data_IF_443011780275
#
_entry.id   IF_443011780275
#
_cell.length_a   1.000
_cell.length_b   1.000
_cell.length_c   1.000
_cell.angle_alpha   90.00
_cell.angle_beta   90.00
_cell.angle_gamma   90.00
#
_symmetry.space_group_name_H-M   'P 1'
#
loop_
_entity.id
_entity.type
_entity.pdbx_description
1 polymer ?
#
# COMPACT_ATOMS: atom_id res chain seq x y z
N UNK A 1 36.33 -3.38 -0.32
CA UNK A 1 36.95 -3.14 -1.60
C UNK A 1 36.40 -3.55 -2.72
N UNK A 2 35.99 -4.92 -3.01
CA UNK A 2 35.64 -5.85 -4.02
C UNK A 2 34.65 -5.22 -5.20
N UNK A 3 33.10 -4.68 -4.00
CA UNK A 3 31.93 -3.90 -4.64
C UNK A 3 32.42 -2.71 -5.40
N UNK A 4 33.03 -1.71 -4.78
CA UNK A 4 33.41 -0.51 -5.26
C UNK A 4 33.82 -0.31 -6.72
N UNK A 5 35.23 -1.09 -6.65
CA UNK A 5 35.61 -1.82 -8.21
C UNK A 5 34.92 -2.23 -8.91
N UNK A 6 33.94 -2.96 -9.05
CA UNK A 6 32.70 -3.64 -9.58
C UNK A 6 31.92 -2.48 -10.16
N UNK A 7 31.52 -1.52 -9.54
CA UNK A 7 30.75 -0.50 -9.97
C UNK A 7 31.16 0.39 -10.90
N UNK A 8 32.27 0.75 -10.58
CA UNK A 8 33.22 1.83 -11.34
C UNK A 8 33.53 1.20 -12.48
N UNK A 9 33.90 -0.57 -12.70
CA UNK A 9 34.32 -0.51 -13.72
C UNK A 9 32.52 -0.69 -14.86
N UNK A 10 31.35 -1.04 -13.92
CA UNK A 10 30.25 -1.36 -14.73
C UNK A 10 29.42 0.35 -15.07
N UNK A 11 29.81 1.57 -14.44
CA UNK A 11 29.74 2.70 -14.53
C UNK A 11 30.14 3.43 -16.25
N UNK A 12 31.60 2.52 -16.44
CA UNK A 12 32.74 3.01 -17.29
C UNK A 12 32.09 2.34 -18.51
N UNK A 13 31.61 1.12 -18.32
CA UNK A 13 31.29 0.03 -19.47
C UNK A 13 29.77 0.82 -20.21
N UNK A 14 29.20 1.48 -18.98
CA UNK A 14 27.84 1.78 -19.76
C UNK A 14 28.12 3.09 -20.04
N UNK A 15 29.00 3.89 -19.86
CA UNK A 15 29.40 5.01 -20.31
C UNK A 15 29.86 4.92 -21.88
N UNK A 16 31.04 4.24 -22.08
CA UNK A 16 31.74 3.86 -23.31
C UNK A 16 30.29 3.42 -24.19
N UNK A 17 29.05 2.29 -23.69
CA UNK A 17 28.18 1.70 -24.55
C UNK A 17 27.65 3.19 -24.82
N UNK A 18 26.61 4.28 -24.27
CA UNK A 18 26.31 5.11 -23.80
C UNK A 18 27.14 6.18 -25.39
N UNK A 19 28.52 6.26 -25.49
CA UNK A 19 29.23 7.39 -26.20
C UNK A 19 28.78 6.43 -27.75
N UNK A 20 28.83 5.05 -27.49
CA UNK A 20 28.66 4.59 -28.71
C UNK A 20 27.48 4.49 -29.66
N UNK A 21 26.49 4.42 -28.93
CA UNK A 21 24.60 4.95 -29.29
C UNK A 21 24.94 6.54 -29.68
N UNK A 22 25.49 7.25 -29.34
CA UNK A 22 25.29 8.98 -29.44
C UNK A 22 26.23 8.99 -30.64
N UNK A 23 27.27 8.20 -30.85
CA UNK A 23 28.35 8.82 -32.34
C UNK A 23 27.82 7.59 -33.32
N UNK A 24 26.88 6.71 -33.12
CA UNK A 24 26.07 6.24 -34.31
C UNK A 24 24.65 6.37 -34.47
N UNK A 25 24.13 7.58 -33.66
CA UNK A 25 22.70 7.92 -33.99
C UNK A 25 22.19 8.26 -35.64
N UNK A 26 23.17 8.69 -36.06
CA UNK A 26 22.93 9.70 -37.41
C UNK A 26 22.80 8.35 -38.46
N UNK A 27 23.23 6.83 -37.97
CA UNK A 27 23.34 6.16 -38.76
C UNK A 27 21.89 5.26 -38.98
N UNK A 28 21.31 5.45 -38.04
CA UNK A 28 19.39 5.04 -38.08
C UNK A 28 18.90 6.29 -38.45
N UNK A 29 17.81 5.90 -38.89
CA UNK A 29 16.50 6.05 -39.40
C UNK A 29 15.82 6.05 -38.29
N UNK A 30 15.03 6.63 -37.64
CA UNK A 30 13.63 7.20 -37.32
C UNK A 30 12.22 6.44 -38.09
N UNK A 31 11.54 5.76 -36.96
CA UNK A 31 12.07 4.71 -36.09
C UNK A 31 12.79 3.66 -35.94
N UNK A 32 13.98 2.67 -35.40
CA UNK A 32 14.25 2.05 -35.09
C UNK A 32 14.79 1.55 -33.71
N UNK A 33 15.45 0.27 -33.78
CA UNK A 33 15.73 -0.53 -32.15
C UNK A 33 17.23 0.01 -32.37
N UNK A 34 17.87 0.96 -31.36
CA UNK A 34 18.68 1.16 -30.87
C UNK A 34 19.70 0.47 -30.12
N UNK A 35 18.71 -0.06 -28.96
CA UNK A 35 19.55 -1.12 -28.51
C UNK A 35 17.53 -1.48 -27.51
N UNK A 36 18.45 -2.80 -26.98
CA UNK A 36 17.08 -3.30 -26.14
C UNK A 36 17.29 -3.02 -24.54
N UNK A 37 16.05 -3.03 -23.70
CA UNK A 37 16.35 -2.36 -22.74
C UNK A 37 16.56 -3.76 -21.82
N UNK A 38 17.02 -3.73 -20.29
CA UNK A 38 16.76 -4.31 -19.45
C UNK A 38 15.48 -4.45 -18.92
N UNK A 39 14.91 -5.36 -18.86
CA UNK A 39 13.29 -6.18 -17.96
C UNK A 39 14.10 -6.01 -16.57
N UNK A 40 13.47 -5.09 -15.81
CA UNK A 40 13.34 -5.10 -14.52
C UNK A 40 12.30 -5.51 -14.19
N UNK A 41 11.64 -5.97 -13.01
CA UNK A 41 10.83 -6.67 -12.41
C UNK A 41 11.10 -6.07 -10.95
N UNK A 42 9.96 -4.98 -10.44
CA UNK A 42 9.75 -4.90 -8.95
C UNK A 42 8.72 -5.52 -8.74
N UNK A 43 8.80 -6.31 -7.58
CA UNK A 43 7.98 -7.08 -6.74
C UNK A 43 7.88 -6.45 -5.46
N UNK A 44 6.31 -6.05 -5.17
CA UNK A 44 6.26 -5.87 -3.84
C UNK A 44 5.34 -6.33 -3.14
N UNK A 45 5.90 -6.93 -1.81
CA UNK A 45 5.33 -7.47 -0.47
C UNK A 45 4.41 -7.07 0.03
N UNK A 46 2.96 -7.72 0.05
CA UNK A 46 1.87 -7.58 0.67
C UNK A 46 1.71 -7.26 2.61
N UNK A 47 0.62 -7.11 3.61
CA UNK A 47 0.89 -7.30 4.42
C UNK A 47 1.13 -8.50 4.88
N UNK A 48 0.38 -9.54 4.64
CA UNK A 48 0.55 -11.07 4.99
C UNK A 48 1.89 -11.81 4.55
N UNK A 49 2.67 -11.43 3.19
CA UNK A 49 4.01 -12.02 2.92
C UNK A 49 5.03 -11.24 3.88
N UNK A 50 4.65 -10.07 4.69
CA UNK A 50 5.71 -9.23 5.14
C UNK A 50 5.61 -10.18 7.11
N UNK A 51 4.14 -10.25 7.34
CA UNK A 51 4.21 -10.89 8.46
C UNK A 51 4.43 -12.60 8.66
N UNK A 52 4.12 -13.57 7.65
CA UNK A 52 5.39 -14.50 7.44
C UNK A 52 6.54 -14.16 7.51
N UNK A 53 7.30 -13.28 6.62
CA UNK A 53 8.57 -13.05 6.64
C UNK A 53 9.18 -13.05 8.31
N UNK A 54 8.46 -11.63 9.15
CA UNK A 54 8.97 -11.59 10.74
C UNK A 54 8.64 -12.99 11.39
N UNK A 55 7.73 -13.88 10.82
CA UNK A 55 7.74 -14.98 11.71
C UNK A 55 8.57 -15.86 11.58
N UNK A 56 9.01 -16.04 10.19
CA UNK A 56 10.35 -17.28 9.53
C UNK A 56 11.40 -16.34 10.54
N UNK A 57 11.89 -14.89 10.19
CA UNK A 57 12.81 -14.76 10.41
C UNK A 57 13.08 -14.75 11.89
N UNK A 58 11.83 -14.23 12.73
CA UNK A 58 11.55 -14.90 14.28
C UNK A 58 12.18 -16.30 14.67
N UNK A 59 12.23 -17.44 14.17
CA UNK A 59 13.22 -18.61 14.08
C UNK A 59 14.48 -18.68 14.30
N UNK A 60 14.95 -17.59 13.71
CA UNK A 60 16.10 -17.46 13.57
C UNK A 60 16.92 -16.55 14.84
N UNK A 61 16.46 -15.73 14.40
CA UNK A 61 16.76 -14.67 15.56
C UNK A 61 15.61 -13.35 16.17
N UNK A 62 15.66 -12.66 17.19
CA UNK A 62 14.40 -12.22 17.64
C UNK A 62 14.60 -11.07 16.82
N UNK A 63 13.18 -10.89 16.67
CA UNK A 63 12.80 -9.96 15.87
C UNK A 63 10.70 -9.37 15.93
N UNK A 64 11.04 -8.14 15.74
CA UNK A 64 9.83 -7.37 16.51
C UNK A 64 8.40 -7.38 15.67
N UNK A 65 7.27 -7.69 16.24
CA UNK A 65 5.82 -7.26 15.34
C UNK A 65 6.57 -5.97 14.23
N UNK A 66 5.93 -6.75 13.26
CA UNK A 66 6.22 -5.64 11.75
C UNK A 66 7.21 -5.46 11.53
N UNK A 67 8.83 -5.90 11.33
CA UNK A 67 9.72 -5.99 11.02
C UNK A 67 9.64 -5.45 9.78
N UNK A 68 9.33 -6.12 8.80
CA UNK A 68 9.74 -5.54 7.47
C UNK A 68 8.38 -4.88 7.20
N UNK A 69 7.50 -4.23 7.79
CA UNK A 69 6.70 -3.27 7.54
C UNK A 69 7.55 -1.74 8.25
N UNK A 70 7.95 -1.92 8.91
CA UNK A 70 8.77 -1.11 9.68
C UNK A 70 10.02 -0.53 9.25
N UNK A 71 10.47 -1.51 8.99
CA UNK A 71 11.88 -1.40 8.16
C UNK A 71 12.05 -0.67 6.88
N UNK A 72 10.45 -0.41 6.55
CA UNK A 72 10.02 0.29 5.16
C UNK A 72 9.77 1.82 5.42
N UNK A 73 10.01 2.09 6.93
CA UNK A 73 9.74 3.42 7.30
C UNK A 73 10.91 3.71 7.90
N UNK A 74 11.54 5.18 7.04
CA UNK A 74 12.80 5.99 7.77
C UNK A 74 12.66 6.27 8.76
N UNK A 75 11.74 6.39 10.32
CA UNK A 75 10.93 7.32 10.91
C UNK A 75 11.01 6.15 12.22
N UNK A 76 11.34 4.81 11.82
CA UNK A 76 10.87 3.66 12.49
C UNK A 76 12.24 2.70 12.19
N UNK A 77 12.75 2.61 11.28
CA UNK A 77 13.64 1.77 11.41
C UNK A 77 15.09 1.35 11.83
N UNK A 78 15.39 2.34 12.60
CA UNK A 78 16.55 2.62 13.31
C UNK A 78 16.02 2.18 15.13
N UNK A 79 14.63 2.42 15.31
CA UNK A 79 14.02 2.15 16.76
C UNK A 79 13.34 0.30 16.61
N UNK A 80 13.42 -0.21 15.40
CA UNK A 80 13.14 -1.14 15.37
C UNK A 80 14.38 -2.49 15.42
N UNK A 81 15.53 -1.63 15.67
CA UNK A 81 17.09 -2.27 14.93
C UNK A 81 17.06 -2.03 16.89
N UNK A 82 17.09 -0.98 17.51
CA UNK A 82 16.94 -1.02 18.69
C UNK A 82 16.22 -1.76 19.54
N UNK A 83 15.21 -2.06 19.23
CA UNK A 83 14.46 -2.87 20.31
C UNK A 83 14.60 -4.56 19.91
N UNK A 84 14.97 -4.73 18.55
CA UNK A 84 15.94 -6.34 18.51
C UNK A 84 17.20 -6.70 19.14
N UNK A 85 17.89 -5.36 19.00
CA UNK A 85 18.80 -5.63 20.39
C UNK A 85 18.92 -5.63 21.18
N UNK A 86 18.10 -5.06 22.10
CA UNK A 86 17.47 -5.33 23.36
C UNK A 86 16.50 -6.64 24.31
N UNK A 87 15.79 -7.11 22.97
CA UNK A 87 15.73 -8.80 23.10
C UNK A 87 16.53 -9.67 22.83
N UNK A 88 17.63 -8.96 22.15
CA UNK A 88 18.77 -10.34 22.18
C UNK A 88 20.06 -10.06 23.38
N UNK A 89 19.94 -8.78 24.11
CA UNK A 89 20.24 -8.65 25.75
C UNK A 89 19.42 -9.06 26.63
N UNK A 90 18.18 -9.68 26.24
CA UNK A 90 17.23 -10.73 27.36
C UNK A 90 15.92 -9.61 27.56
N UNK A 91 16.20 -8.71 27.46
CA UNK A 91 15.22 -8.20 27.38
C UNK A 91 13.82 -8.14 27.71
N UNK A 92 12.88 -8.34 28.46
CA UNK A 92 11.51 -8.31 27.70
C UNK A 92 11.01 -8.07 26.86
N UNK A 93 10.08 -8.64 26.17
CA UNK A 93 9.70 -8.84 24.63
C UNK A 93 8.54 -8.09 24.69
N UNK A 94 7.52 -8.01 25.51
CA UNK A 94 6.01 -7.24 25.81
C UNK A 94 6.20 -5.99 26.26
N UNK A 95 7.54 -5.83 26.89
CA UNK A 95 7.27 -4.49 27.06
C UNK A 95 8.71 -3.19 26.68
N UNK A 96 9.84 -4.04 25.55
CA UNK A 96 9.83 -3.55 24.49
C UNK A 96 8.87 -3.22 22.96
N UNK A 97 7.95 -4.00 23.01
CA UNK A 97 7.07 -4.32 21.59
C UNK A 97 5.73 -2.98 22.38
N UNK A 98 5.33 -2.46 23.95
CA UNK A 98 4.91 -1.88 24.33
C UNK A 98 5.24 -0.31 24.13
N UNK A 99 6.67 -0.32 24.95
CA UNK A 99 6.99 1.40 24.95
C UNK A 99 7.07 1.45 22.93
N UNK A 100 7.61 0.07 22.19
CA UNK A 100 7.98 0.73 20.75
C UNK A 100 6.45 1.20 19.71
N UNK A 101 5.52 0.82 20.67
CA UNK A 101 3.96 1.90 20.33
C UNK A 101 4.08 3.30 20.55
N UNK A 102 4.97 3.34 22.02
CA UNK A 102 4.97 5.26 22.16
C UNK A 102 5.86 5.42 21.29
N UNK A 103 6.76 4.99 20.55
CA UNK A 103 7.25 5.61 19.67
C UNK A 103 6.99 5.88 18.44
N UNK A 104 6.09 4.85 18.07
CA UNK A 104 5.00 4.62 16.98
C UNK A 104 4.60 6.15 16.78
N UNK A 105 3.58 5.85 17.49
CA UNK A 105 2.46 7.73 17.74
C UNK A 105 2.68 8.90 17.90
N UNK A 106 4.27 8.76 18.73
CA UNK A 106 5.20 10.07 18.31
C UNK A 106 5.36 10.29 17.22
N UNK A 107 5.61 9.18 16.15
CA UNK A 107 6.48 10.02 14.75
C UNK A 107 4.88 10.02 14.14
N UNK A 108 3.75 9.97 14.62
CA UNK A 108 2.66 9.68 14.10
C UNK A 108 2.03 11.74 13.68
N UNK A 109 2.07 11.99 12.15
CA UNK A 109 1.47 13.44 12.26
C UNK A 109 -0.08 13.23 12.26
N UNK A 110 -0.82 14.54 12.43
CA UNK A 110 -1.93 14.76 12.24
C UNK A 110 -2.74 14.42 10.77
N UNK A 111 -2.07 14.62 9.63
CA UNK A 111 -2.40 14.01 8.58
C UNK A 111 -1.53 12.73 7.88
N UNK A 112 -2.18 11.86 7.41
CA UNK A 112 -1.72 10.67 6.59
C UNK A 112 -1.75 10.71 5.25
N UNK A 113 -0.67 10.21 5.04
CA UNK A 113 -0.92 9.59 3.00
C UNK A 113 -1.21 8.49 2.99
N UNK A 114 -2.34 8.32 1.86
CA UNK A 114 -2.91 7.21 1.52
C UNK A 114 -2.42 6.76 -0.12
N UNK A 115 -1.77 5.70 0.10
CA UNK A 115 -0.76 5.14 -1.23
C UNK A 115 -1.83 3.86 -1.16
N UNK A 116 -2.28 3.70 -2.88
CA UNK A 116 -3.17 3.34 -3.38
C UNK A 116 -1.82 2.34 -4.68
N UNK A 117 -1.74 0.75 -4.24
CA UNK A 117 -1.15 -0.15 -4.58
C UNK A 117 -2.27 -0.46 -6.12
N UNK A 118 -1.75 -0.14 -7.01
CA UNK A 118 -2.50 -0.99 -8.66
C UNK A 118 -1.13 -1.65 -9.67
N UNK A 119 -0.77 -0.90 -10.17
CA UNK A 119 0.92 -1.81 -11.42
C UNK A 119 1.69 -0.80 -10.67
N UNK A 120 1.67 0.81 -9.98
CA UNK A 120 2.50 1.35 -9.66
C UNK A 120 2.12 2.38 -8.06
N UNK A 121 1.96 2.83 -6.99
CA UNK A 121 1.75 3.62 -6.60
C UNK A 121 1.17 4.67 -6.56
N UNK A 122 0.00 4.86 -6.08
CA UNK A 122 -1.07 6.11 -6.91
C UNK A 122 -0.88 6.76 -5.09
N UNK A 123 -0.98 7.73 -4.71
CA UNK A 123 -0.88 8.54 -3.82
C UNK A 123 -2.44 9.28 -4.11
N UNK A 124 -2.99 9.17 -3.18
CA UNK A 124 -4.93 9.10 -3.01
C UNK A 124 -4.59 11.21 -2.16
N UNK A 125 -2.98 11.47 -1.85
CA UNK A 125 -3.58 12.41 -1.36
C UNK A 125 -3.78 12.36 0.25
N UNK A 126 -3.28 13.25 1.26
CA UNK A 126 -3.13 13.34 2.71
C UNK A 126 -4.57 13.05 3.27
N UNK A 127 -4.91 12.03 4.59
CA UNK A 127 -6.20 12.74 5.28
C UNK A 127 -6.22 13.05 6.56
N UNK A 128 -6.76 13.46 6.81
CA UNK A 128 -6.59 13.94 8.41
C UNK A 128 -6.98 12.72 9.40
N UNK A 129 -6.26 12.27 10.40
CA UNK A 129 -6.60 11.20 11.37
C UNK A 129 -7.66 11.68 12.32
N UNK A 130 -8.53 10.99 12.21
CA UNK A 130 -9.66 11.04 13.68
C UNK A 130 -9.32 10.52 14.89
N UNK A 131 -9.25 9.11 14.84
CA UNK A 131 -8.69 8.29 15.64
C UNK A 131 -8.06 7.39 15.09
N UNK A 132 -6.90 6.75 16.50
CA UNK A 132 -5.99 5.83 16.19
C UNK A 132 -6.35 4.93 17.30
N UNK A 133 -6.14 4.04 17.21
CA UNK A 133 -5.91 2.52 18.34
C UNK A 133 -5.04 1.69 17.82
N UNK A 134 -4.92 0.68 18.81
CA UNK A 134 -3.88 -0.93 18.02
C UNK A 134 -4.42 -1.37 16.86
N UNK A 135 -5.61 -1.40 16.79
CA UNK A 135 -6.27 -2.23 15.92
C UNK A 135 -7.07 -1.50 14.65
N UNK A 136 -7.16 -0.20 14.76
CA UNK A 136 -8.62 0.46 14.15
C UNK A 136 -7.75 2.28 14.15
N UNK A 137 -8.00 2.60 12.53
CA UNK A 137 -7.79 3.43 11.85
C UNK A 137 -8.48 4.74 10.99
N UNK A 138 -8.83 5.57 12.06
CA UNK A 138 -10.48 6.91 11.53
C UNK A 138 -9.49 7.31 10.54
N UNK A 139 -9.59 8.01 9.21
CA UNK A 139 -9.17 8.99 8.58
C UNK A 139 -10.58 9.75 7.59
N UNK A 140 -10.35 11.25 7.74
CA UNK A 140 -10.93 12.39 6.95
C UNK A 140 -10.42 12.44 5.62
N UNK A 141 -11.30 12.45 4.85
CA UNK A 141 -10.43 13.55 3.61
C UNK A 141 -11.77 14.58 3.16
N UNK A 142 -11.44 15.52 2.40
CA UNK A 142 -12.03 16.49 1.43
C UNK A 142 -12.02 16.58 0.33
N UNK A 143 -13.11 16.32 -0.15
CA UNK A 143 -13.46 16.37 -1.66
C UNK A 143 -13.59 17.80 -2.48
N UNK A 144 -13.13 18.21 -3.59
CA UNK A 144 -13.50 19.35 -3.75
C UNK A 144 -14.54 19.62 -4.92
N UNK A 145 -15.06 18.74 -5.27
CA UNK A 145 -16.65 18.53 -6.31
C UNK A 145 -15.93 17.99 -7.38
N UNK A 146 -15.22 16.89 -7.80
CA UNK A 146 -14.98 17.30 -9.21
C UNK A 146 -15.54 15.86 -9.54
N UNK A 147 -16.14 14.89 -10.77
CA UNK A 147 -16.32 13.83 -10.77
C UNK A 147 -17.60 12.94 -9.92
N UNK A 148 -17.51 12.07 -10.05
CA UNK A 148 -18.57 10.90 -9.76
C UNK A 148 -17.69 9.75 -8.22
N UNK A 149 -18.24 9.43 -7.16
CA UNK A 149 -17.84 8.45 -6.46
C UNK A 149 -18.25 6.98 -6.81
N UNK A 150 -16.85 6.36 -7.89
CA UNK A 150 -16.98 5.21 -8.51
C UNK A 150 -17.76 4.24 -7.83
N UNK A 151 -18.22 3.38 -8.85
CA UNK A 151 -19.41 2.16 -7.89
C UNK A 151 -21.15 3.14 -7.73
N UNK A 152 -20.78 3.91 -7.27
CA UNK A 152 -22.06 4.27 -6.31
C UNK A 152 -22.91 5.22 -7.65
N UNK A 153 -22.40 6.08 -8.73
CA UNK A 153 -22.96 6.97 -9.77
C UNK A 153 -23.68 8.39 -8.86
N UNK A 154 -22.80 8.40 -7.82
CA UNK A 154 -22.77 9.65 -6.95
C UNK A 154 -22.41 11.09 -7.18
N UNK A 155 -23.04 12.13 -7.84
CA UNK A 155 -21.76 13.37 -7.99
C UNK A 155 -21.42 13.66 -7.03
N UNK A 156 -19.98 13.89 -6.72
CA UNK A 156 -18.62 14.52 -5.96
C UNK A 156 -19.52 15.87 -5.48
N UNK A 157 -19.71 16.46 -4.76
CA UNK A 157 -19.90 17.87 -4.54
C UNK A 157 -18.89 19.18 -3.55
N UNK A 158 -18.81 19.76 -3.88
CA UNK A 158 -17.98 20.50 -3.09
C UNK A 158 -17.58 20.55 -1.48
N UNK A 159 -16.91 20.16 -0.96
CA UNK A 159 -16.92 19.99 0.70
C UNK A 159 -17.51 18.51 1.30
N UNK A 160 -18.14 18.13 0.07
CA UNK A 160 -18.17 16.61 0.53
C UNK A 160 -16.92 15.73 0.83
N UNK A 161 -17.29 15.23 2.21
CA UNK A 161 -16.16 14.35 2.72
C UNK A 161 -16.28 12.91 3.14
N UNK A 162 -15.31 12.10 3.01
CA UNK A 162 -14.68 10.67 3.28
C UNK A 162 -14.57 10.35 4.17
N UNK A 163 -15.11 9.87 4.95
CA UNK A 163 -14.66 8.90 6.43
C UNK A 163 -14.17 7.54 5.94
N UNK A 164 -12.87 7.21 6.21
CA UNK A 164 -12.45 6.03 5.97
C UNK A 164 -12.06 5.13 7.46
N UNK A 165 -12.57 3.92 7.82
CA UNK A 165 -12.54 3.21 8.36
C UNK A 165 -11.35 1.91 8.20
N UNK A 166 -10.40 1.69 8.83
CA UNK A 166 -9.51 0.78 8.51
C UNK A 166 -9.23 -0.01 9.85
N UNK A 167 -8.81 -1.36 9.92
CA UNK A 167 -8.66 -2.24 10.76
C UNK A 167 -7.59 -3.14 10.47
N UNK A 168 -6.77 -3.30 11.56
CA UNK A 168 -5.37 -4.21 11.16
C UNK A 168 -5.83 -5.77 10.41
N UNK A 169 -5.27 -6.02 9.61
CA UNK A 169 -5.36 -7.28 9.07
C UNK A 169 -6.86 -7.70 8.58
N UNK A 170 -8.07 -6.84 8.37
CA UNK A 170 -8.99 -6.41 7.96
C UNK A 170 -8.77 -7.05 5.97
N UNK A 171 -9.19 -7.06 5.32
CA UNK A 171 -9.02 -7.44 3.84
C UNK A 171 -10.25 -6.42 2.96
N UNK A 172 -10.23 -5.53 3.59
CA UNK A 172 -10.96 -4.26 3.12
C UNK A 172 -11.05 -3.38 4.06
N UNK A 173 -11.39 -2.14 4.09
CA UNK A 173 -11.58 -0.69 4.49
C UNK A 173 -12.77 -0.31 3.86
N UNK A 174 -13.40 0.64 5.23
CA UNK A 174 -15.17 0.82 4.27
C UNK A 174 -14.70 2.77 4.18
N UNK A 175 -15.16 3.13 3.01
CA UNK A 175 -15.31 4.45 2.75
C UNK A 175 -16.58 5.17 3.41
N UNK A 176 -16.96 5.67 3.77
CA UNK A 176 -18.31 6.32 4.57
C UNK A 176 -18.20 7.93 3.44
N UNK A 177 -18.68 8.56 2.36
CA UNK A 177 -19.02 9.35 1.68
C UNK A 177 -20.18 10.27 2.53
N UNK A 178 -19.99 11.59 2.53
CA UNK A 178 -20.83 12.41 2.94
C UNK A 178 -21.31 14.03 2.40
N UNK A 179 -22.05 14.37 2.52
CA UNK A 179 -22.48 15.73 1.96
C UNK A 179 -21.59 16.68 3.01
N UNK A 180 -21.24 17.97 2.63
CA UNK A 180 -21.07 19.42 3.70
C UNK A 180 -21.90 19.32 4.34
N UNK A 181 -23.32 18.73 4.77
CA UNK A 181 -24.46 19.00 6.10
C UNK A 181 -24.26 17.40 6.78
N UNK A 182 -23.57 16.79 6.28
CA UNK A 182 -23.32 15.43 7.29
C UNK A 182 -24.50 14.18 6.82
N UNK A 183 -24.79 14.33 5.61
CA UNK A 183 -25.83 13.54 4.95
C UNK A 183 -25.00 12.50 4.01
N UNK A 184 -25.42 11.12 4.84
CA UNK A 184 -24.60 10.20 4.36
C UNK A 184 -25.52 9.88 2.96
N UNK A 185 -24.08 10.25 1.77
CA UNK A 185 -23.96 9.62 0.25
C UNK A 185 -24.22 8.25 0.05
N UNK A 186 -23.65 7.55 0.84
CA UNK A 186 -23.39 6.25 0.26
C UNK A 186 -22.04 5.66 0.90
N UNK A 187 -22.01 4.26 0.94
CA UNK A 187 -20.81 3.24 1.07
C UNK A 187 -20.03 2.80 0.24
N UNK A 188 -18.77 2.75 0.57
CA UNK A 188 -18.02 2.06 -0.43
C UNK A 188 -17.15 1.07 0.25
N UNK A 189 -16.82 -0.13 -0.11
CA UNK A 189 -15.82 -1.42 0.52
C UNK A 189 -15.07 -1.24 -0.21
N UNK A 190 -13.74 -1.07 -0.29
CA UNK A 190 -12.56 -1.49 -1.00
C UNK A 190 -11.63 -2.48 -0.90
N UNK A 191 -12.24 -3.89 -1.46
CA UNK A 191 -11.42 -5.11 -1.23
C UNK A 191 -9.93 -4.82 -1.29
N UNK A 192 -8.94 -4.93 -0.71
CA UNK A 192 -7.72 -4.82 -0.80
C UNK A 192 -6.90 -5.72 -0.01
N UNK A 193 -5.39 -6.70 0.23
CA UNK A 193 -4.51 -6.79 0.75
C UNK A 193 -4.86 -6.04 2.26
N UNK A 194 -4.41 -6.76 3.52
CA UNK A 194 -4.52 -6.06 4.87
C UNK A 194 -3.65 -4.48 4.71
N UNK A 195 -4.33 -3.32 5.17
CA UNK A 195 -3.87 -2.16 5.08
C UNK A 195 -2.09 -2.25 5.88
N UNK A 196 -0.86 -1.81 5.49
CA UNK A 196 0.35 -1.07 6.32
C UNK A 196 0.16 0.03 6.29
N UNK A 197 0.45 0.01 8.26
CA UNK A 197 0.05 1.62 8.40
C UNK A 197 1.46 1.60 8.87
N UNK A 198 1.67 3.15 8.21
CA UNK A 198 3.14 3.76 8.90
C UNK A 198 3.03 4.84 9.22
N UNK A 199 3.98 5.54 9.73
CA UNK A 199 3.93 6.83 10.66
C UNK A 199 3.36 7.90 9.79
N UNK A 200 3.75 7.79 8.67
CA UNK A 200 3.63 8.98 7.64
C UNK A 200 2.78 8.50 6.51
N UNK A 201 2.44 7.27 6.15
CA UNK A 201 1.46 7.02 5.48
C UNK A 201 0.55 5.35 5.62
N UNK A 202 -0.48 5.21 5.17
CA UNK A 202 -1.02 3.93 4.36
C UNK A 202 -0.39 3.42 3.33
N UNK A 203 -0.66 1.86 3.23
CA UNK A 203 -0.48 1.59 1.69
C UNK A 203 -1.13 0.08 1.70
N UNK A 204 -1.85 -0.27 0.91
CA UNK A 204 -2.48 -1.01 0.53
C UNK A 204 -2.75 -1.65 -0.93
N UNK A 205 -2.41 -3.07 -1.16
CA UNK A 205 -2.75 -3.50 -2.57
C UNK A 205 -4.10 -3.74 -3.18
N UNK A 206 -4.47 -3.21 -4.03
CA UNK A 206 -5.84 -2.99 -4.43
C UNK A 206 -6.30 -4.70 -5.18
N UNK A 207 -7.36 -5.08 -5.01
CA UNK A 207 -7.53 -6.38 -5.40
C UNK A 207 -8.90 -6.17 -6.89
N UNK A 208 -8.96 -4.94 -7.40
CA UNK A 208 -9.87 -4.55 -8.47
C UNK A 208 -11.30 -5.27 -8.25
N UNK A 209 -11.36 -5.29 -7.53
CA UNK A 209 -13.45 -5.66 -6.74
C UNK A 209 -13.46 -5.20 -5.55
N UNK A 210 -14.98 -4.73 -5.51
CA UNK A 210 -15.53 -3.46 -4.46
C UNK A 210 -16.60 -4.21 -3.99
N UNK A 211 -17.24 -3.85 -3.05
CA UNK A 211 -18.10 -3.89 -2.54
C UNK A 211 -18.93 -2.05 -2.37
N UNK A 212 -19.81 -1.80 -3.10
CA UNK A 212 -20.90 -0.65 -2.74
C UNK A 212 -22.26 -0.43 -1.54
N UNK A 213 -22.59 0.14 -0.76
CA UNK A 213 -23.93 0.57 0.05
C UNK A 213 -25.04 1.72 -0.67
N UNK A 214 -25.55 1.41 -0.98
CA UNK A 214 -26.85 2.80 -1.21
C UNK A 214 -27.08 3.24 0.47
N UNK A 215 -27.91 4.41 0.44
CA UNK A 215 -28.66 4.96 1.36
C UNK A 215 -29.50 4.07 2.47
N UNK A 216 -30.12 2.82 1.12
CA UNK A 216 -31.28 2.08 1.92
C UNK A 216 -30.36 0.83 2.47
N UNK A 217 -29.16 0.90 2.53
CA UNK A 217 -28.32 -0.41 2.98
C UNK A 217 -28.73 -1.67 2.17
N UNK A 218 -28.68 -1.74 0.52
CA UNK A 218 -28.41 -2.49 -0.51
C UNK A 218 -27.02 -2.36 -0.69
N UNK A 219 -26.37 -3.55 -1.05
CA UNK A 219 -25.35 -3.71 -1.04
C UNK A 219 -24.88 -4.94 -2.37
N UNK A 220 -24.32 -4.17 -3.16
CA UNK A 220 -23.78 -4.73 -4.57
C UNK A 220 -22.20 -4.94 -4.89
N UNK A 221 -21.70 -6.38 -4.96
CA UNK A 221 -20.28 -6.09 -5.80
C UNK A 221 -19.93 -5.54 -7.11
N UNK A 222 -19.08 -4.36 -7.24
CA UNK A 222 -18.71 -3.85 -8.52
C UNK A 222 -17.26 -4.74 -8.81
N UNK A 223 -17.41 -4.21 -10.41
CA UNK A 223 -15.68 -4.37 -10.72
C UNK A 223 -15.25 -5.87 -10.99
N UNK A 224 -16.16 -7.13 -10.73
CA UNK A 224 -16.14 -8.02 -10.71
C UNK A 224 -15.02 -8.68 -12.13
N UNK A 225 -15.12 -7.93 -13.33
CA UNK A 225 -14.69 -8.17 -14.62
C UNK A 225 -12.83 -8.07 -14.39
N UNK A 226 -12.83 -6.73 -13.48
CA UNK A 226 -11.35 -5.89 -13.75
C UNK A 226 -10.44 -7.12 -12.62
N UNK A 227 -11.01 -7.61 -11.33
CA UNK A 227 -10.43 -8.54 -10.97
C UNK A 227 -10.57 -9.97 -11.81
N UNK A 228 -10.91 -10.23 -12.48
CA UNK A 228 -10.80 -11.56 -13.54
C UNK A 228 -10.00 -11.23 -14.47
N UNK A 229 -10.31 -10.40 -15.47
CA UNK A 229 -9.17 -9.85 -16.27
C UNK A 229 -7.59 -9.92 -15.53
N UNK A 230 -7.42 -9.07 -14.26
CA UNK A 230 -6.52 -9.15 -13.83
C UNK A 230 -5.86 -10.20 -12.94
N UNK A 231 -6.43 -11.43 -12.77
CA UNK A 231 -6.41 -12.86 -12.44
C UNK A 231 -5.54 -13.35 -14.13
N UNK A 232 -6.61 -13.40 -15.17
CA UNK A 232 -6.04 -13.61 -16.65
C UNK A 232 -4.48 -13.21 -17.19
N UNK A 233 -4.50 -11.77 -16.91
CA UNK A 233 -3.25 -11.13 -17.04
C UNK A 233 -1.88 -11.54 -16.27
N UNK A 234 -1.99 -12.51 -14.99
CA UNK A 234 -0.98 -12.47 -14.09
C UNK A 234 -1.10 -11.42 -13.21
N UNK A 235 -1.72 -10.34 -13.28
CA UNK A 235 -1.19 -9.23 -12.13
C UNK A 235 -1.32 -9.51 -10.81
N UNK A 236 -2.85 -10.16 -10.59
CA UNK A 236 -3.47 -10.73 -9.21
C UNK A 236 -2.99 -12.55 -9.33
N UNK A 237 -2.56 -13.40 -8.43
CA UNK A 237 -2.71 -14.60 -8.70
C UNK A 237 -3.94 -15.43 -8.33
N UNK A 238 -4.08 -16.47 -8.79
CA UNK A 238 -5.48 -17.23 -8.65
C UNK A 238 -5.94 -17.46 -7.20
N UNK A 239 -5.17 -17.31 -5.81
CA UNK A 239 -4.82 -17.70 -4.65
C UNK A 239 -5.85 -15.90 -3.48
N UNK A 240 -5.29 -14.85 -4.38
CA UNK A 240 -5.65 -13.87 -3.92
C UNK A 240 -7.03 -13.44 -4.60
N UNK A 241 -7.65 -13.92 -6.01
CA UNK A 241 -8.61 -13.75 -6.77
C UNK A 241 -9.51 -14.02 -6.11
N UNK A 242 -9.53 -15.68 -5.95
CA UNK A 242 -10.67 -16.36 -4.76
C UNK A 242 -10.59 -15.64 -3.72
N UNK A 243 -9.91 -15.31 -3.00
CA UNK A 243 -10.06 -15.01 -1.38
C UNK A 243 -10.84 -12.83 -1.75
N UNK A 244 -10.30 -12.30 -2.96
CA UNK A 244 -10.96 -11.62 -2.74
C UNK A 244 -12.30 -11.31 -3.22
N UNK A 245 -13.12 -12.46 -3.85
CA UNK A 245 -14.34 -12.52 -3.73
C UNK A 245 -14.88 -13.23 -3.10
N UNK A 246 -14.41 -14.20 -2.16
CA UNK A 246 -14.68 -14.43 -0.65
C UNK A 246 -14.92 -13.74 0.18
N UNK A 247 -14.52 -12.49 0.20
CA UNK A 247 -14.45 -11.24 0.87
C UNK A 247 -15.90 -10.30 0.58
N UNK A 248 -15.75 -10.27 -1.06
CA UNK A 248 -16.70 -9.22 -1.23
C UNK A 248 -17.94 -9.87 -1.26
N UNK A 249 -18.13 -12.17 -1.44
CA UNK A 249 -19.46 -11.99 -1.05
C UNK A 249 -19.97 -11.99 0.11
N UNK A 250 -19.09 -11.79 1.12
CA UNK A 250 -18.98 -12.35 2.54
C UNK A 250 -19.91 -10.57 2.69
N UNK A 251 -19.86 -9.45 2.57
CA UNK A 251 -20.23 -7.84 2.75
C UNK A 251 -21.51 -7.79 2.17
N UNK A 252 -22.06 -8.76 0.60
CA UNK A 252 -23.40 -8.70 0.40
C UNK A 252 -24.19 -9.89 1.00
N UNK A 253 -24.00 -10.47 1.64
CA UNK A 253 -24.86 -11.69 2.20
C UNK A 253 -25.71 -11.05 3.75
#
# INVERSE_FOLDING_TARGET
MGKETELIKEIKELYEEAEKILSSSELFSAPSLIRKGKRALKIDFGWDSKKKMDTIRNEVIPTMKNHHIYKNSMRLSAAIDLGENLMKEGMDRDLIEKNFREVFRSCMGEYIEIEHIKTYPISLGEAEILEMSDSKLVLKRKFLGTGYYDGLNIKKEFRDYGITEIEEGKWYFTHKYYTKNNELKGIYYNICTPVEIYPDKIRYFDLEIDVIEDTEGNRRIIDRDKLEKAVEDGRINEKLGKKAIEVAESLVR
#
